data_IF_401005237306
#
_entry.id   IF_401005237306
#
_cell.length_a   1.000
_cell.length_b   1.000
_cell.length_c   1.000
_cell.angle_alpha   90.00
_cell.angle_beta   90.00
_cell.angle_gamma   90.00
#
_symmetry.space_group_name_H-M   'P 1'
#
loop_
_entity.id
_entity.type
_entity.pdbx_description
1 polymer ?
#
# COMPACT_ATOMS: atom_id res chain seq x y z
N UNK A 1 15.64 -14.28 -10.81
CA UNK A 1 14.09 -14.07 -11.20
C UNK A 1 13.37 -13.72 -10.90
N UNK A 2 12.85 -12.30 -10.64
CA UNK A 2 11.95 -12.04 -9.83
C UNK A 2 10.77 -11.23 -11.31
N UNK A 3 9.90 -11.82 -10.90
CA UNK A 3 8.44 -11.76 -11.92
C UNK A 3 7.24 -11.18 -11.11
N UNK A 4 7.35 -9.62 -10.99
CA UNK A 4 5.88 -9.34 -11.68
C UNK A 4 4.74 -9.16 -11.28
N UNK A 5 4.25 -8.05 -10.31
CA UNK A 5 2.76 -7.90 -10.22
C UNK A 5 2.44 -7.67 -12.01
N UNK A 6 2.14 -8.48 -12.43
CA UNK A 6 1.83 -8.44 -13.62
C UNK A 6 0.90 -6.71 -13.90
N UNK A 7 1.66 -5.83 -14.51
CA UNK A 7 0.78 -4.51 -14.63
C UNK A 7 0.19 -4.66 -15.75
N UNK A 8 -0.65 -6.27 -16.07
CA UNK A 8 -1.34 -5.72 -17.11
C UNK A 8 -2.71 -5.48 -16.90
N UNK A 9 -3.55 -5.31 -15.44
CA UNK A 9 -4.54 -4.38 -15.21
C UNK A 9 -3.83 -3.31 -15.64
N UNK A 10 -4.32 -2.33 -16.70
CA UNK A 10 -3.61 -1.41 -16.98
C UNK A 10 -3.82 -0.14 -16.55
N UNK A 11 -4.52 0.11 -15.46
CA UNK A 11 -5.81 1.13 -14.49
C UNK A 11 -4.91 1.36 -13.40
N UNK A 12 -4.00 1.05 -13.05
CA UNK A 12 -3.43 1.02 -11.24
C UNK A 12 -2.06 1.75 -11.26
N UNK A 13 -1.77 2.86 -10.77
CA UNK A 13 0.26 3.63 -10.96
C UNK A 13 0.00 3.88 -9.43
N UNK A 14 1.24 3.12 -8.74
CA UNK A 14 1.40 3.61 -7.65
C UNK A 14 2.90 4.57 -7.41
N UNK A 15 2.77 5.48 -6.77
CA UNK A 15 4.39 6.21 -6.66
C UNK A 15 4.72 6.65 -5.54
N UNK A 16 5.45 6.38 -5.05
CA UNK A 16 6.47 6.73 -3.74
C UNK A 16 7.28 8.17 -3.61
N UNK A 17 7.06 9.21 -3.53
CA UNK A 17 7.95 10.40 -3.46
C UNK A 17 8.12 11.11 -1.97
N UNK A 18 9.08 11.37 -1.53
CA UNK A 18 9.15 12.40 -0.85
C UNK A 18 8.18 12.37 0.75
N UNK A 19 8.32 10.89 0.67
CA UNK A 19 6.62 10.46 1.87
C UNK A 19 5.31 10.89 1.70
N UNK A 20 5.30 10.95 0.33
CA UNK A 20 3.88 10.90 -0.27
C UNK A 20 3.78 9.67 -1.05
N UNK A 21 3.00 8.57 -0.72
CA UNK A 21 2.50 7.62 -1.46
C UNK A 21 1.35 8.20 -2.36
N UNK A 22 1.05 7.91 -3.82
CA UNK A 22 -0.07 8.03 -4.41
C UNK A 22 -0.58 6.94 -5.05
N UNK A 23 -1.49 6.55 -5.06
CA UNK A 23 -2.23 4.92 -5.35
C UNK A 23 -3.23 5.44 -6.30
N UNK A 24 -3.25 5.30 -8.10
CA UNK A 24 -4.29 5.39 -8.97
C UNK A 24 -4.66 4.28 -9.47
N UNK A 25 -5.53 3.68 -9.00
CA UNK A 25 -6.26 2.22 -8.99
C UNK A 25 -7.32 2.20 -10.27
N UNK A 26 -8.29 3.50 -10.20
CA UNK A 26 -8.96 2.93 -11.34
C UNK A 26 -9.18 5.01 -11.99
N UNK A 27 -10.03 5.20 -13.07
CA UNK A 27 -10.08 6.74 -13.27
C UNK A 27 -10.69 7.13 -12.22
N UNK A 28 -10.52 8.35 -11.82
CA UNK A 28 -10.77 9.35 -10.71
C UNK A 28 -10.90 8.63 -8.91
N UNK A 29 -9.48 7.45 -9.06
CA UNK A 29 -10.17 6.54 -7.93
C UNK A 29 -8.14 6.64 -7.40
N UNK A 30 -8.17 8.26 -6.54
CA UNK A 30 -6.79 8.47 -6.48
C UNK A 30 -6.69 8.71 -4.63
N UNK A 31 -5.87 8.02 -4.35
CA UNK A 31 -5.35 7.59 -2.76
C UNK A 31 -3.98 8.52 -2.71
N UNK A 32 -3.96 9.57 -1.54
CA UNK A 32 -2.83 10.33 -1.12
C UNK A 32 -2.94 10.03 0.15
N UNK A 33 -1.53 9.16 0.99
CA UNK A 33 -0.98 8.64 1.86
C UNK A 33 0.10 9.96 1.86
N UNK A 34 0.42 11.04 3.14
CA UNK A 34 1.38 11.89 3.19
C UNK A 34 1.93 11.60 4.55
N UNK A 35 3.17 11.14 4.84
CA UNK A 35 4.06 11.02 6.30
C UNK A 35 3.81 12.99 6.94
N UNK A 36 3.93 13.03 7.86
CA UNK A 36 3.73 13.80 8.30
C UNK A 36 4.89 13.48 9.91
N UNK A 37 5.91 13.10 9.85
CA UNK A 37 7.03 13.42 10.67
C UNK A 37 7.25 13.92 12.29
N UNK A 38 7.09 15.28 11.85
CA UNK A 38 6.78 16.23 13.01
C UNK A 38 6.06 16.38 13.75
N UNK A 39 4.49 15.75 13.59
CA UNK A 39 3.48 15.43 13.92
C UNK A 39 3.11 14.37 14.51
N UNK A 40 4.06 13.53 13.99
CA UNK A 40 3.73 11.63 14.29
C UNK A 40 2.06 11.36 13.56
N UNK A 41 2.32 11.71 12.29
CA UNK A 41 0.87 11.42 11.87
C UNK A 41 1.10 11.24 10.46
N UNK A 42 0.23 10.15 10.03
CA UNK A 42 0.17 10.06 8.60
C UNK A 42 -1.34 10.81 8.06
N UNK A 43 -1.47 11.08 6.86
CA UNK A 43 -2.39 12.00 6.75
C UNK A 43 -2.95 11.06 5.37
N UNK A 44 -4.21 11.17 5.13
CA UNK A 44 -5.02 10.11 4.31
C UNK A 44 -5.77 10.98 3.69
N UNK A 45 -5.54 11.12 2.05
CA UNK A 45 -7.14 11.54 1.43
C UNK A 45 -7.36 10.40 0.28
N UNK A 46 -8.84 9.83 0.80
CA UNK A 46 -9.67 8.67 0.35
C UNK A 46 -10.72 9.52 -0.88
N UNK A 47 -10.61 8.58 -1.89
CA UNK A 47 -11.44 9.10 -2.97
C UNK A 47 -13.19 9.06 -2.44
N UNK A 48 -13.13 7.76 -1.53
CA UNK A 48 -14.35 7.80 -1.07
C UNK A 48 -14.91 7.79 0.72
N UNK A 49 -13.64 8.45 1.62
CA UNK A 49 -13.99 9.06 2.65
C UNK A 49 -13.29 9.90 2.78
N UNK A 50 -12.85 10.66 2.07
CA UNK A 50 -12.57 11.81 2.60
C UNK A 50 -10.69 12.00 3.13
N UNK A 51 -10.83 13.48 3.48
CA UNK A 51 -9.29 13.54 4.49
C UNK A 51 -9.38 12.92 5.54
N UNK A 52 -8.33 12.58 5.88
CA UNK A 52 -8.37 12.23 7.64
C UNK A 52 -6.68 11.74 8.28
N UNK A 53 -6.69 11.83 9.17
CA UNK A 53 -5.54 12.62 9.52
C UNK A 53 -5.25 11.37 11.22
N UNK A 54 -4.35 10.37 10.74
CA UNK A 54 -4.13 9.11 11.87
C UNK A 54 -2.57 9.70 12.88
N UNK A 55 -3.17 9.40 14.02
CA UNK A 55 -2.28 9.93 15.16
C UNK A 55 -1.86 8.56 15.23
N UNK A 56 -0.55 8.09 15.41
CA UNK A 56 0.53 6.87 15.97
C UNK A 56 -0.11 6.44 17.48
N UNK A 57 -0.24 5.25 17.91
CA UNK A 57 -0.58 5.08 19.04
C UNK A 57 0.68 3.81 19.55
N UNK A 58 1.68 4.60 20.12
CA UNK A 58 2.89 3.38 20.39
C UNK A 58 2.57 1.86 21.23
N UNK A 59 1.52 1.82 21.84
CA UNK A 59 1.27 0.77 22.95
C UNK A 59 0.88 0.01 21.84
N UNK A 60 0.10 0.35 20.40
CA UNK A 60 -0.16 -1.15 19.82
C UNK A 60 0.23 -0.90 18.44
N UNK A 61 1.46 -0.10 18.19
CA UNK A 61 2.17 0.52 16.99
C UNK A 61 1.09 0.56 15.63
N UNK A 62 -0.46 1.55 15.54
CA UNK A 62 -1.18 1.22 14.81
C UNK A 62 -1.32 2.87 14.93
N UNK A 63 -2.11 3.38 13.42
CA UNK A 63 -2.56 4.24 13.22
C UNK A 63 -3.83 4.56 13.42
N UNK A 64 -4.17 5.44 14.51
CA UNK A 64 -5.97 5.63 15.06
C UNK A 64 -6.13 7.14 14.57
N UNK A 65 -7.38 7.25 14.04
CA UNK A 65 -8.32 8.29 13.62
C UNK A 65 -9.48 8.53 15.15
N UNK A 66 -9.12 9.55 15.53
CA UNK A 66 -9.50 10.32 16.66
C UNK A 66 -10.90 9.85 17.19
N UNK A 67 -11.65 10.68 15.96
CA UNK A 67 -12.89 10.58 15.44
C UNK A 67 -13.89 9.36 15.83
N UNK A 68 -13.60 8.26 15.01
CA UNK A 68 -14.59 7.29 15.17
C UNK A 68 -13.52 6.06 15.67
N UNK A 69 -12.46 5.95 16.42
CA UNK A 69 -11.40 5.10 16.57
C UNK A 69 -10.95 4.29 15.31
N UNK A 70 -11.25 4.39 13.79
CA UNK A 70 -10.69 3.35 13.57
C UNK A 70 -9.48 3.33 12.92
N UNK A 71 -8.72 1.98 12.51
CA UNK A 71 -7.39 2.33 12.44
C UNK A 71 -7.34 2.66 10.50
N UNK A 72 -5.50 3.28 10.54
CA UNK A 72 -5.36 3.60 8.96
C UNK A 72 -5.90 2.22 8.45
N UNK A 73 -4.82 0.96 8.86
CA UNK A 73 -4.83 -0.54 8.15
C UNK A 73 -6.43 -1.01 7.66
N UNK A 74 -7.46 -0.64 8.64
CA UNK A 74 -8.36 -1.21 8.31
C UNK A 74 -9.27 -0.60 7.59
N UNK A 75 -9.17 0.77 7.35
CA UNK A 75 -10.06 1.89 6.57
C UNK A 75 -9.15 1.65 5.35
N UNK A 76 -8.08 1.11 4.87
CA UNK A 76 -7.37 1.23 3.05
C UNK A 76 -8.02 -0.37 3.18
N UNK A 77 -7.91 -0.99 4.25
CA UNK A 77 -7.85 -2.54 3.71
C UNK A 77 -9.89 -2.94 3.17
N UNK A 78 -10.55 -1.97 3.38
CA UNK A 78 -11.59 -2.19 3.13
C UNK A 78 -12.01 -1.02 1.84
N UNK A 79 -11.41 -0.44 1.98
CA UNK A 79 -11.45 0.77 0.64
C UNK A 79 -10.95 0.20 -0.77
N UNK A 80 -10.02 -0.19 -0.46
CA UNK A 80 -9.29 -0.66 -1.94
C UNK A 80 -10.00 -2.26 -2.29
N UNK A 81 -10.53 -3.28 -1.07
CA UNK A 81 -11.31 -4.15 -1.14
C UNK A 81 -12.87 -3.86 -2.14
N UNK A 82 -13.23 -2.68 -1.85
CA UNK A 82 -14.20 -2.22 -2.61
C UNK A 82 -13.98 -1.96 -3.99
N UNK A 83 -13.29 -1.34 -4.08
CA UNK A 83 -12.17 -0.87 -5.64
C UNK A 83 -11.95 -2.02 -6.52
N UNK A 84 -11.32 -2.71 -6.00
CA UNK A 84 -10.54 -3.81 -6.60
C UNK A 84 -11.15 -4.97 -7.14
N UNK A 85 -13.08 -5.39 -5.93
CA UNK A 85 -13.65 -6.40 -5.89
C UNK A 85 -12.67 -7.57 -5.19
N UNK A 86 -12.12 -7.36 -4.70
CA UNK A 86 -11.52 -8.68 -4.06
C UNK A 86 -10.96 -8.08 -2.57
N UNK A 87 -10.67 -8.91 -1.91
CA UNK A 87 -10.79 -9.14 -0.16
C UNK A 87 -9.00 -9.12 -0.09
N UNK A 88 -8.82 -7.60 0.70
CA UNK A 88 -7.25 -7.06 0.64
C UNK A 88 -7.51 -6.59 2.24
N UNK A 89 -6.26 -7.20 3.13
CA UNK A 89 -5.67 -7.28 4.25
C UNK A 89 -4.37 -6.44 4.50
N UNK A 90 -4.06 -5.59 5.05
CA UNK A 90 -3.05 -4.77 4.91
C UNK A 90 -3.51 -4.86 6.93
N UNK A 91 -1.89 -5.29 7.08
CA UNK A 91 -1.40 -5.39 8.09
C UNK A 91 -0.58 -3.98 8.70
N UNK A 92 -1.30 -4.01 9.85
CA UNK A 92 -0.78 -2.18 10.57
C UNK A 92 0.79 -2.10 10.38
N UNK A 93 1.69 -3.23 10.35
CA UNK A 93 2.99 -3.09 10.58
C UNK A 93 3.69 -2.30 9.72
N UNK A 94 3.01 -2.48 8.00
CA UNK A 94 3.50 -1.95 7.04
C UNK A 94 3.75 -0.61 7.24
N UNK A 95 2.38 0.11 7.62
CA UNK A 95 2.92 1.61 7.75
C UNK A 95 4.34 1.87 8.57
N UNK A 96 4.25 1.45 9.79
CA UNK A 96 5.04 1.62 10.59
C UNK A 96 6.61 1.46 10.20
N UNK A 97 6.64 0.47 9.13
CA UNK A 97 7.65 0.08 8.70
C UNK A 97 8.36 1.23 7.90
N UNK A 98 7.48 1.83 7.21
CA UNK A 98 7.09 2.92 5.68
C UNK A 98 7.38 3.95 6.70
N UNK A 99 7.02 4.45 8.10
CA UNK A 99 7.28 5.85 8.66
C UNK A 99 8.57 6.27 9.40
N UNK A 100 8.75 5.02 10.10
CA UNK A 100 10.21 4.61 11.14
C UNK A 100 11.00 4.50 10.47
N UNK A 101 11.15 4.19 9.21
CA UNK A 101 12.75 3.56 8.26
C UNK A 101 12.95 4.73 8.02
N UNK A 102 14.40 5.02 8.83
CA UNK A 102 15.24 6.24 8.62
C UNK A 102 15.93 6.28 6.84
N UNK A 103 16.42 7.17 6.22
CA UNK A 103 16.65 6.86 4.78
C UNK A 103 18.39 6.32 5.11
N UNK A 104 19.01 5.76 6.19
CA UNK A 104 19.91 5.37 6.09
C UNK A 104 20.36 3.99 6.55
N UNK A 105 18.77 3.20 6.59
CA UNK A 105 18.61 1.68 6.44
C UNK A 105 19.33 0.84 5.43
N UNK A 106 19.90 0.03 5.80
CA UNK A 106 20.53 -0.83 4.59
C UNK A 106 19.74 -1.03 3.38
N UNK A 107 20.21 -0.63 2.43
CA UNK A 107 19.39 -0.74 1.06
C UNK A 107 19.26 -1.80 0.34
N UNK A 108 19.73 -3.08 1.06
CA UNK A 108 19.63 -4.18 1.01
C UNK A 108 18.05 -5.28 1.65
N UNK A 109 18.15 -4.52 2.92
CA UNK A 109 16.59 -4.37 3.44
C UNK A 109 15.30 -3.84 1.89
N UNK A 110 15.01 -4.83 1.18
CA UNK A 110 14.24 -4.85 0.92
C UNK A 110 12.96 -4.78 1.88
N UNK A 111 12.19 -3.65 1.36
CA UNK A 111 10.96 -3.36 1.72
C UNK A 111 10.08 -5.14 1.39
N UNK A 112 9.81 -6.10 2.36
CA UNK A 112 9.34 -7.23 2.33
C UNK A 112 8.18 -7.01 1.24
N UNK A 113 8.65 -7.37 0.35
CA UNK A 113 8.20 -7.97 -1.20
C UNK A 113 6.61 -6.69 -1.27
N UNK A 114 6.55 -5.56 -1.43
CA UNK A 114 5.29 -5.12 -1.10
C UNK A 114 4.22 -5.55 -1.99
N UNK A 115 3.87 -6.78 -1.66
CA UNK A 115 2.77 -7.27 -2.10
C UNK A 115 1.96 -6.64 -0.85
N UNK A 116 1.03 -5.15 -0.93
CA UNK A 116 0.36 -4.27 -0.20
C UNK A 116 -0.91 -5.04 -0.60
N UNK A 117 -1.51 -5.39 -1.43
CA UNK A 117 -2.42 -6.67 -1.63
C UNK A 117 -1.91 -7.96 -2.37
N UNK A 118 -2.16 -8.73 -1.20
CA UNK A 118 -1.82 -10.30 -1.29
C UNK A 118 -3.43 -10.58 -2.16
N UNK A 119 -2.93 -10.84 -3.97
CA UNK A 119 -3.99 -11.04 -4.87
C UNK A 119 -3.87 -12.62 -4.75
N UNK A 120 -4.54 -13.66 -4.50
CA UNK A 120 -4.61 -15.04 -4.67
C UNK A 120 -5.17 -15.46 -5.65
N UNK A 121 -4.87 -15.86 -7.00
CA UNK A 121 -5.48 -16.41 -8.05
C UNK A 121 -4.69 -15.98 -9.09
N UNK A 122 -3.64 -16.33 -9.78
CA UNK A 122 -3.69 -16.76 -11.56
C UNK A 122 -2.55 -17.68 -10.97
N UNK A 123 -1.81 -18.93 -10.20
CA UNK A 123 -1.06 -19.99 -10.86
C UNK A 123 -1.92 -20.93 -11.27
N UNK A 124 -2.06 -20.52 -12.62
CA UNK A 124 -2.74 -22.00 -13.39
C UNK A 124 -2.64 -21.31 -14.80
N UNK A 125 -2.04 -22.22 -15.66
CA UNK A 125 -2.28 -21.71 -17.25
C UNK A 125 -0.78 -21.17 -17.62
N UNK A 126 0.68 -21.42 -18.43
CA UNK A 126 0.85 -22.83 -19.10
C UNK A 126 1.53 -22.70 -19.87
N UNK A 127 3.08 -23.68 -19.35
CA UNK A 127 3.87 -24.24 -20.33
C UNK A 127 3.55 -23.99 -21.57
N UNK A 128 5.05 -23.19 -22.72
CA UNK A 128 4.90 -23.44 -24.16
C UNK A 128 6.25 -22.35 -24.29
N UNK A 129 7.19 -23.23 -24.27
CA UNK A 129 8.31 -23.52 -25.63
C UNK A 129 8.81 -21.84 -26.22
N UNK A 130 10.39 -22.28 -26.06
CA UNK A 130 10.86 -22.06 -27.20
C UNK A 130 11.42 -19.95 -27.51
N UNK A 131 12.41 -19.29 -28.04
CA UNK A 131 13.54 -20.08 -28.37
C UNK A 131 14.89 -19.34 -27.98
N UNK A 132 15.93 -19.28 -28.08
CA UNK A 132 17.25 -18.72 -28.25
C UNK A 132 17.53 -17.53 -28.63
N UNK A 133 18.79 -17.13 -27.93
CA UNK A 133 19.63 -15.87 -28.71
C UNK A 133 20.20 -15.14 -27.09
N UNK A 134 21.61 -14.87 -27.23
CA UNK A 134 22.94 -16.09 -27.23
C UNK A 134 23.80 -16.02 -26.50
#
# INVERSE_FOLDING_TARGET
>A
MEEIIDANDRNCDIEYTNGVLTMKLRENMIFVLNKQPPNRQIWLSSPISGPRRFDFCESNNTWFYTRDNSTLHELLSKELSEILGKQINIKPIYFCLLFFRNRNADPHIRLPNINFINVPSLLNKRRTNALFCI
#
